data_IF_992782984157
#
_entry.id   IF_992782984157
#
_cell.length_a   1.000
_cell.length_b   1.000
_cell.length_c   1.000
_cell.angle_alpha   90.00
_cell.angle_beta   90.00
_cell.angle_gamma   90.00
#
_symmetry.space_group_name_H-M   'P 1'
#
loop_
_entity.id
_entity.type
_entity.pdbx_description
1 polymer ?
#
# COMPACT_ATOMS: atom_id res chain seq x y z
N UNK A 1 66.37 1.18 -38.85
CA UNK A 1 67.48 1.05 -38.44
C UNK A 1 67.74 1.15 -37.01
N UNK A 2 68.76 -0.08 -36.47
CA UNK A 2 68.90 -0.13 -35.10
C UNK A 2 69.85 0.66 -34.67
N UNK A 3 69.79 1.66 -33.57
CA UNK A 3 70.78 1.68 -32.83
C UNK A 3 70.32 1.60 -31.62
N UNK A 4 70.94 0.42 -30.69
CA UNK A 4 71.13 -0.16 -29.19
C UNK A 4 72.00 1.16 -28.28
N UNK A 5 71.51 1.41 -27.18
CA UNK A 5 72.48 2.20 -25.83
C UNK A 5 71.91 1.91 -24.58
N UNK A 6 72.32 0.39 -24.39
CA UNK A 6 73.15 0.20 -23.60
C UNK A 6 73.12 0.89 -22.08
N UNK A 7 73.11 -0.24 -21.13
CA UNK A 7 71.91 -0.07 -19.61
C UNK A 7 73.68 0.22 -18.97
N UNK A 8 73.88 0.88 -18.29
CA UNK A 8 74.50 1.57 -16.66
C UNK A 8 73.77 1.22 -15.68
N UNK A 9 73.42 0.26 -15.16
CA UNK A 9 72.75 -0.56 -13.79
C UNK A 9 73.33 0.43 -12.49
N UNK A 10 72.58 1.00 -11.78
CA UNK A 10 72.69 1.40 -10.51
C UNK A 10 71.57 0.78 -10.04
N UNK A 11 71.72 -0.51 -9.48
CA UNK A 11 71.05 -1.25 -8.35
C UNK A 11 71.13 -0.38 -6.54
N UNK A 12 70.03 0.34 -6.92
CA UNK A 12 69.99 0.92 -5.37
C UNK A 12 68.95 0.14 -4.95
N UNK A 13 69.50 -0.94 -4.02
CA UNK A 13 68.62 -1.99 -2.78
C UNK A 13 67.81 -1.05 -2.29
N UNK A 14 66.25 -1.04 -2.98
CA UNK A 14 65.53 -0.40 -2.10
C UNK A 14 65.17 -1.56 -1.00
N UNK A 15 65.34 -1.86 -0.25
CA UNK A 15 65.14 -2.29 1.26
C UNK A 15 63.57 -1.76 1.45
N UNK A 16 62.34 -2.47 1.12
CA UNK A 16 61.46 -2.12 1.50
C UNK A 16 61.28 -2.93 3.06
N UNK A 17 61.99 -2.27 4.23
CA UNK A 17 61.55 -2.64 6.06
C UNK A 17 60.37 -2.81 5.80
N UNK A 18 59.81 -4.09 6.36
CA UNK A 18 58.26 -4.18 6.67
C UNK A 18 57.70 -3.96 8.13
N UNK A 19 59.04 -3.01 8.39
CA UNK A 19 58.95 -3.41 10.36
C UNK A 19 58.66 -1.96 11.41
N UNK A 20 58.29 -0.86 10.66
CA UNK A 20 57.51 0.20 11.18
C UNK A 20 55.85 0.55 10.32
N UNK A 21 54.89 0.12 10.59
CA UNK A 21 53.83 -0.39 10.46
C UNK A 21 53.28 0.33 11.94
N UNK A 22 53.73 1.56 12.20
CA UNK A 22 53.24 2.19 13.33
C UNK A 22 52.01 1.82 14.01
N UNK A 23 52.24 1.14 14.89
CA UNK A 23 50.85 0.58 15.40
C UNK A 23 49.50 1.32 15.91
N UNK A 24 50.70 3.20 15.96
CA UNK A 24 48.96 4.14 15.96
C UNK A 24 48.01 3.90 14.77
N UNK A 25 49.18 3.94 13.28
CA UNK A 25 47.93 3.41 12.17
C UNK A 25 47.68 2.22 11.95
N UNK A 26 47.82 1.19 12.36
CA UNK A 26 46.83 -0.06 12.53
C UNK A 26 45.81 0.02 13.23
N UNK A 27 45.94 0.68 14.43
CA UNK A 27 44.82 0.72 15.56
C UNK A 27 43.86 2.30 14.97
N UNK A 28 44.46 2.90 14.26
CA UNK A 28 43.24 4.09 13.16
C UNK A 28 42.75 3.12 12.52
N UNK A 29 43.00 2.04 11.24
CA UNK A 29 42.44 1.27 10.29
C UNK A 29 41.78 0.40 11.21
N UNK A 30 41.96 -0.28 12.35
CA UNK A 30 41.37 -1.32 13.11
C UNK A 30 39.96 -0.15 13.46
N UNK A 31 40.44 0.83 14.00
CA UNK A 31 39.27 1.45 14.49
C UNK A 31 38.50 2.21 13.49
N UNK A 32 38.67 2.27 12.12
CA UNK A 32 37.80 2.83 10.89
C UNK A 32 37.36 1.73 10.25
N UNK A 33 38.22 0.48 10.51
CA UNK A 33 37.55 -0.71 9.89
C UNK A 33 36.08 -1.24 10.72
N UNK A 34 36.73 -1.21 12.19
CA UNK A 34 35.19 -1.52 13.41
C UNK A 34 34.53 -0.70 13.22
N UNK A 35 34.44 1.00 12.80
CA UNK A 35 33.80 2.02 12.48
C UNK A 35 32.49 1.57 11.28
N UNK A 36 33.19 1.31 10.06
CA UNK A 36 32.50 0.35 9.20
C UNK A 36 31.98 -0.70 9.39
N UNK A 37 32.23 -1.68 9.74
CA UNK A 37 31.55 -3.06 9.96
C UNK A 37 30.08 -2.96 10.99
N UNK A 38 30.09 -1.85 11.21
CA UNK A 38 29.06 -1.10 12.47
C UNK A 38 27.46 -0.63 11.53
N UNK A 39 27.78 -0.45 10.49
CA UNK A 39 26.78 -0.28 9.13
C UNK A 39 26.21 -1.15 8.94
N UNK A 40 25.43 -1.94 10.27
CA UNK A 40 24.22 -2.49 10.04
C UNK A 40 23.19 -1.94 9.46
N UNK A 41 22.77 -2.69 7.93
CA UNK A 41 21.65 -2.06 7.47
C UNK A 41 20.48 -1.93 8.13
N UNK A 42 20.12 -0.85 8.64
CA UNK A 42 18.86 -0.13 9.01
C UNK A 42 17.37 -0.53 7.83
N UNK A 43 17.48 -1.49 7.91
CA UNK A 43 16.38 -2.25 7.30
C UNK A 43 14.44 -1.18 7.37
N UNK A 44 13.80 -1.04 6.73
CA UNK A 44 12.74 -0.58 7.18
C UNK A 44 11.33 -1.15 6.09
N UNK A 45 10.67 -1.97 6.69
CA UNK A 45 9.22 -2.68 5.51
C UNK A 45 8.37 -1.63 6.47
N UNK A 46 7.19 -1.27 5.68
CA UNK A 46 6.40 0.17 6.20
C UNK A 46 5.34 -0.06 6.03
N UNK A 47 4.08 0.64 6.43
CA UNK A 47 2.96 0.26 6.80
C UNK A 47 2.30 0.97 4.93
N UNK A 48 1.97 0.19 4.49
CA UNK A 48 1.22 0.56 2.59
C UNK A 48 -0.03 1.45 3.59
N UNK A 49 -0.82 0.46 4.38
CA UNK A 49 -2.39 0.45 4.45
C UNK A 49 -2.65 -0.38 5.49
N UNK A 50 -4.30 -0.34 5.83
CA UNK A 50 -5.01 -1.30 6.37
C UNK A 50 -6.83 -0.86 6.13
N UNK A 51 -7.13 -1.25 6.97
CA UNK A 51 -8.69 -1.39 7.45
C UNK A 51 -9.51 -2.50 8.84
N UNK A 52 -10.27 -2.04 9.34
CA UNK A 52 -10.62 -2.63 10.77
C UNK A 52 -12.42 -2.85 10.27
N UNK A 53 -12.93 -3.79 10.09
CA UNK A 53 -14.31 -4.39 10.28
C UNK A 53 -14.39 -5.11 11.52
N UNK A 54 -16.10 -5.43 11.80
CA UNK A 54 -16.51 -6.33 12.73
C UNK A 54 -17.56 -6.92 12.34
N UNK A 55 -17.54 -8.08 12.35
CA UNK A 55 -19.32 -9.14 12.81
C UNK A 55 -19.85 -9.27 13.96
N UNK A 56 -21.12 -8.80 14.34
CA UNK A 56 -21.61 -8.85 14.93
C UNK A 56 -22.42 -10.47 14.82
N UNK A 57 -21.27 -11.09 15.95
CA UNK A 57 -22.21 -12.86 16.34
C UNK A 57 -23.31 -13.32 17.28
N UNK A 58 -23.77 -12.24 17.86
CA UNK A 58 -25.23 -11.99 18.62
C UNK A 58 -25.21 -12.01 19.93
N UNK A 59 -25.79 -11.34 20.07
CA UNK A 59 -26.95 -10.67 21.55
C UNK A 59 -26.56 -11.82 22.86
N UNK A 60 -26.17 -11.63 24.02
CA UNK A 60 -26.74 -12.48 25.31
C UNK A 60 -27.47 -11.73 25.81
N UNK A 61 -28.42 -12.14 26.01
CA UNK A 61 -29.54 -11.47 26.86
C UNK A 61 -29.91 -11.50 27.85
N UNK A 62 -29.17 -12.65 28.86
CA UNK A 62 -29.12 -12.77 29.97
C UNK A 62 -27.90 -12.35 31.05
N UNK A 63 -26.79 -11.73 30.25
CA UNK A 63 -25.63 -10.88 30.77
C UNK A 63 -25.48 -9.57 29.77
N UNK A 64 -26.11 -9.10 28.76
CA UNK A 64 -26.65 -8.05 28.66
C UNK A 64 -25.09 -7.54 27.56
N UNK A 65 -24.50 -8.42 27.03
CA UNK A 65 -24.09 -8.37 26.42
C UNK A 65 -23.51 -8.84 25.05
N UNK A 66 -22.75 -8.36 24.39
CA UNK A 66 -22.93 -9.27 22.60
C UNK A 66 -21.50 -8.94 21.83
N UNK A 67 -21.00 -10.22 21.44
CA UNK A 67 -20.00 -10.81 20.59
C UNK A 67 -19.82 -10.18 19.38
N UNK A 68 -18.99 -9.77 19.38
CA UNK A 68 -18.25 -9.37 18.06
C UNK A 68 -16.66 -10.47 17.47
N UNK A 69 -17.15 -11.07 16.37
CA UNK A 69 -15.56 -10.75 15.89
C UNK A 69 -15.27 -9.50 14.97
N UNK A 70 -13.63 -9.32 15.69
CA UNK A 70 -12.58 -8.29 15.12
C UNK A 70 -11.69 -9.02 13.81
N UNK A 71 -12.16 -8.19 12.40
CA UNK A 71 -10.83 -8.71 11.78
C UNK A 71 -10.41 -6.95 10.94
N UNK A 72 -9.09 -7.37 11.53
CA UNK A 72 -7.76 -5.98 10.71
C UNK A 72 -7.30 -6.51 9.55
N UNK A 73 -7.00 -5.87 8.60
CA UNK A 73 -6.19 -6.38 7.32
C UNK A 73 -5.42 -5.23 7.78
N UNK A 74 -4.02 -5.52 7.40
CA UNK A 74 -2.80 -4.80 7.41
C UNK A 74 -1.99 -5.21 5.98
N UNK A 75 -1.69 -4.05 5.33
CA UNK A 75 -1.05 -3.82 3.87
C UNK A 75 0.32 -3.54 4.75
N UNK A 76 1.58 -3.98 4.20
CA UNK A 76 2.74 -3.57 4.27
C UNK A 76 4.02 -3.94 2.95
N UNK A 77 4.79 -3.01 2.88
CA UNK A 77 5.74 -3.10 2.20
C UNK A 77 6.79 -4.41 2.21
N UNK A 78 6.61 -5.30 1.60
CA UNK A 78 7.47 -6.38 1.69
C UNK A 78 8.58 -6.33 0.59
N UNK A 79 8.91 -5.56 -0.61
CA UNK A 79 10.46 -5.32 -0.60
C UNK A 79 11.60 -4.47 0.22
N UNK A 80 11.17 -3.49 0.76
CA UNK A 80 11.87 -2.87 1.54
C UNK A 80 12.58 -3.77 2.86
N UNK A 81 12.10 -4.67 3.03
CA UNK A 81 13.64 -5.63 4.12
C UNK A 81 13.32 -5.47 5.26
N UNK A 82 12.26 -4.70 5.86
CA UNK A 82 12.17 -4.49 7.91
C UNK A 82 11.13 -5.14 8.01
N UNK A 83 10.32 -4.73 8.80
CA UNK A 83 9.51 -5.50 10.38
C UNK A 83 8.63 -6.34 9.34
N UNK A 84 8.35 -8.13 10.08
CA UNK A 84 7.30 -8.66 10.28
C UNK A 84 6.29 -8.45 10.59
N UNK A 85 4.93 -8.78 10.33
CA UNK A 85 3.65 -8.75 11.06
C UNK A 85 3.79 -9.31 12.47
N UNK A 86 3.49 -7.96 13.42
CA UNK A 86 3.61 -8.10 14.85
C UNK A 86 2.88 -9.45 14.70
N UNK A 87 3.73 -10.51 15.70
CA UNK A 87 3.09 -11.93 16.06
C UNK A 87 2.11 -11.54 17.47
N UNK A 88 2.43 -10.50 18.06
CA UNK A 88 2.30 -10.56 19.42
C UNK A 88 1.01 -8.74 19.41
N UNK A 89 0.66 -8.41 17.92
CA UNK A 89 -0.38 -7.60 18.17
C UNK A 89 -1.51 -7.23 18.89
N UNK A 90 -1.27 -5.89 19.39
CA UNK A 90 -2.25 -5.16 20.91
C UNK A 90 -3.39 -4.48 20.46
N UNK A 91 -4.69 -4.71 20.61
CA UNK A 91 -5.36 -3.87 20.14
C UNK A 91 -6.20 -3.18 21.22
N UNK A 92 -6.52 -2.13 21.11
CA UNK A 92 -7.26 -1.22 22.51
C UNK A 92 -8.64 -1.01 21.99
N UNK A 93 -9.77 -1.30 23.13
CA UNK A 93 -10.73 -1.34 23.34
C UNK A 93 -11.37 -0.25 24.10
N UNK A 94 -11.96 1.08 23.59
CA UNK A 94 -12.52 2.03 24.02
C UNK A 94 -14.05 2.40 24.31
N UNK A 95 -14.02 2.88 24.81
CA UNK A 95 -15.56 3.79 24.55
C UNK A 95 -15.91 4.89 25.57
N UNK A 96 -16.64 5.59 24.79
CA UNK A 96 -16.56 7.01 24.58
C UNK A 96 -18.50 7.75 23.84
N UNK A 97 -17.97 8.90 23.87
CA UNK A 97 -19.11 9.89 23.11
C UNK A 97 -18.34 10.55 21.97
N UNK A 98 -17.35 9.92 21.50
CA UNK A 98 -16.71 10.41 19.70
C UNK A 98 -15.56 11.49 20.55
N UNK A 99 -15.94 11.93 21.30
CA UNK A 99 -14.53 13.35 21.37
C UNK A 99 -14.46 12.90 22.93
N UNK A 100 -14.53 11.86 23.54
CA UNK A 100 -13.71 11.79 24.89
C UNK A 100 -13.87 9.97 24.99
N UNK A 101 -12.78 9.36 25.38
CA UNK A 101 -12.29 8.02 25.36
C UNK A 101 -11.93 7.83 26.80
N UNK A 102 -12.63 6.76 27.02
CA UNK A 102 -12.48 5.56 28.35
C UNK A 102 -11.82 3.93 28.01
N UNK A 103 -10.21 4.40 28.21
CA UNK A 103 -9.86 2.76 27.82
C UNK A 103 -10.75 1.88 29.06
N UNK A 104 -11.11 0.63 28.11
CA UNK A 104 -11.94 -0.78 28.55
C UNK A 104 -10.89 -1.84 28.58
N UNK A 105 -10.00 -1.81 27.76
CA UNK A 105 -9.49 -2.86 28.15
C UNK A 105 -8.47 -3.16 26.81
N UNK A 106 -6.70 -4.03 26.62
CA UNK A 106 -6.34 -4.67 25.68
C UNK A 106 -6.77 -6.14 25.15
N UNK A 107 -6.81 -6.16 23.78
CA UNK A 107 -6.38 -7.29 23.42
C UNK A 107 -5.37 -7.76 23.08
N UNK A 108 -4.47 -8.50 23.54
CA UNK A 108 -3.12 -8.75 23.17
C UNK A 108 -2.97 -9.25 22.73
N UNK A 109 -1.64 -10.09 22.17
CA UNK A 109 -1.14 -11.42 21.42
C UNK A 109 -1.74 -11.73 20.62
N UNK A 110 -2.07 -11.00 19.44
CA UNK A 110 -3.02 -11.56 18.53
C UNK A 110 -2.10 -11.65 17.42
N UNK A 111 -1.55 -12.78 16.80
CA UNK A 111 -0.88 -13.08 15.36
C UNK A 111 -1.88 -12.54 14.08
N UNK A 112 -1.18 -12.51 13.30
CA UNK A 112 -1.23 -12.86 11.79
C UNK A 112 -1.64 -13.74 11.36
N UNK A 113 -2.50 -14.31 10.38
CA UNK A 113 -3.26 -15.86 10.30
C UNK A 113 -3.03 -15.84 8.99
N UNK A 114 -3.37 -14.90 8.14
CA UNK A 114 -3.60 -15.17 6.30
C UNK A 114 -2.49 -14.11 5.80
N UNK A 115 -1.24 -14.44 5.92
CA UNK A 115 -0.17 -14.05 5.28
C UNK A 115 0.25 -14.17 4.16
N UNK A 116 -0.36 -12.88 3.05
CA UNK A 116 -0.39 -13.39 1.65
C UNK A 116 0.84 -12.39 0.61
N UNK A 117 0.88 -12.41 -0.46
CA UNK A 117 1.21 -11.66 -1.39
C UNK A 117 0.10 -10.87 -2.22
N UNK A 118 -0.15 -9.49 -2.15
CA UNK A 118 -1.26 -8.91 -3.04
C UNK A 118 -0.38 -8.76 -3.99
N UNK A 119 -1.04 -9.27 -5.06
CA UNK A 119 -1.18 -9.58 -6.84
C UNK A 119 -2.21 -8.40 -7.31
N UNK A 120 -1.62 -7.59 -8.39
CA UNK A 120 -2.67 -6.96 -9.12
C UNK A 120 -2.97 -7.46 -10.72
N UNK A 121 -3.75 -8.80 -10.50
CA UNK A 121 -3.99 -9.76 -11.32
C UNK A 121 -5.03 -9.14 -11.72
N UNK A 122 -6.57 -8.03 -10.68
CA UNK A 122 -7.38 -8.40 -10.61
C UNK A 122 -8.09 -6.98 -11.17
N UNK A 123 -6.60 -5.67 -11.12
CA UNK A 123 -6.97 -4.67 -11.74
C UNK A 123 -6.60 -4.51 -13.15
N UNK A 124 -5.34 -5.34 -13.86
CA UNK A 124 -4.85 -5.00 -14.60
C UNK A 124 -3.67 -6.68 -15.02
N UNK A 125 -4.17 -7.65 -15.72
CA UNK A 125 -3.21 -8.57 -16.04
C UNK A 125 -1.55 -8.38 -16.54
N UNK A 126 -2.16 -6.93 -17.75
CA UNK A 126 -1.23 -6.92 -18.61
C UNK A 126 -0.15 -5.70 -18.04
N UNK A 127 -0.36 -5.58 -16.83
CA UNK A 127 0.55 -4.29 -16.05
C UNK A 127 1.73 -5.34 -15.52
N UNK A 128 2.78 -4.64 -16.08
CA UNK A 128 4.22 -5.28 -15.35
C UNK A 128 4.36 -4.24 -14.11
N UNK A 129 4.53 -4.90 -12.64
CA UNK A 129 4.67 -4.25 -11.54
C UNK A 129 5.91 -4.23 -11.63
N UNK A 130 6.48 -2.69 -11.10
CA UNK A 130 7.83 -2.52 -11.12
C UNK A 130 8.49 -3.40 -9.81
N UNK A 131 9.79 -4.09 -9.85
CA UNK A 131 10.13 -4.82 -8.96
C UNK A 131 10.52 -4.34 -8.00
N UNK A 132 10.58 -3.21 -7.52
CA UNK A 132 10.72 -2.44 -6.46
C UNK A 132 9.20 -2.10 -5.32
N UNK A 133 7.75 -2.51 -5.95
CA UNK A 133 6.88 -2.60 -5.74
C UNK A 133 6.19 -4.08 -5.27
N UNK A 134 6.56 -4.90 -4.06
CA UNK A 134 5.98 -5.32 -3.04
C UNK A 134 5.28 -5.53 -2.56
N UNK A 135 4.23 -5.67 -2.09
CA UNK A 135 2.75 -5.53 -0.73
C UNK A 135 2.56 -7.07 -0.47
N UNK A 136 2.49 -6.92 0.68
CA UNK A 136 1.79 -8.37 1.22
C UNK A 136 0.92 -7.99 2.47
N UNK A 137 -0.20 -8.82 2.63
CA UNK A 137 -0.97 -8.82 3.29
C UNK A 137 -1.22 -9.62 4.65
N UNK A 138 -1.67 -8.97 5.83
CA UNK A 138 -1.47 -9.98 7.07
C UNK A 138 -3.13 -9.53 7.75
N UNK A 139 -3.67 -10.60 7.85
CA UNK A 139 -4.89 -10.51 8.56
C UNK A 139 -4.85 -10.99 10.17
N UNK A 140 -5.39 -9.92 11.04
CA UNK A 140 -5.58 -10.30 12.41
C UNK A 140 -7.02 -10.46 12.90
N UNK A 141 -7.34 -11.76 13.36
CA UNK A 141 -9.04 -11.99 13.65
C UNK A 141 -9.02 -12.63 14.97
N UNK A 142 -9.71 -11.83 15.94
CA UNK A 142 -10.33 -12.29 17.54
C UNK A 142 -11.65 -11.74 17.84
N UNK A 143 -12.16 -12.54 18.50
CA UNK A 143 -13.61 -11.88 19.05
C UNK A 143 -13.62 -11.22 20.40
N UNK A 144 -14.56 -10.46 20.77
CA UNK A 144 -14.11 -9.60 21.37
C UNK A 144 -15.94 -8.94 22.14
N UNK A 145 -16.36 -9.60 23.68
CA UNK A 145 -17.32 -9.38 23.87
C UNK A 145 -17.64 -7.97 24.93
N UNK A 146 -18.32 -7.34 24.55
CA UNK A 146 -18.65 -5.98 25.09
C UNK A 146 -19.78 -6.29 25.17
N UNK A 147 -20.36 -4.84 26.68
CA UNK A 147 -21.04 -4.92 27.31
C UNK A 147 -22.37 -4.15 26.88
N UNK A 148 -23.73 -4.37 26.38
CA UNK A 148 -24.40 -3.38 26.29
C UNK A 148 -24.12 -1.51 26.23
N UNK A 149 -23.34 -0.56 25.89
CA UNK A 149 -24.01 0.71 26.46
C UNK A 149 -24.55 1.71 25.55
N UNK A 150 -24.44 2.58 26.46
CA UNK A 150 -25.47 3.87 25.25
C UNK A 150 -24.11 4.96 25.18
N UNK A 151 -22.58 4.61 25.41
CA UNK A 151 -21.46 5.04 24.61
C UNK A 151 -21.33 4.15 23.45
N UNK A 152 -20.88 4.90 22.43
CA UNK A 152 -19.76 4.34 21.29
C UNK A 152 -18.85 2.87 21.38
N UNK A 153 -18.48 1.79 21.43
CA UNK A 153 -17.27 1.09 21.75
C UNK A 153 -15.99 1.56 19.77
N UNK A 154 -15.26 2.05 20.61
CA UNK A 154 -13.84 2.36 19.58
C UNK A 154 -13.02 1.05 19.67
N UNK A 155 -12.38 0.48 18.65
CA UNK A 155 -11.31 -0.78 18.61
C UNK A 155 -10.00 0.08 17.57
N UNK A 156 -9.00 -0.20 18.31
CA UNK A 156 -7.92 0.52 17.76
C UNK A 156 -6.41 -0.27 17.52
N UNK A 157 -5.79 -0.41 16.18
CA UNK A 157 -4.36 -0.59 16.09
C UNK A 157 -3.49 0.39 15.58
N UNK A 158 -2.59 0.39 16.80
CA UNK A 158 -1.51 1.67 16.43
C UNK A 158 0.17 1.06 16.34
N UNK A 159 0.41 1.63 15.25
CA UNK A 159 2.08 1.19 14.68
C UNK A 159 2.73 2.15 14.03
N UNK A 160 4.07 2.33 13.90
CA UNK A 160 4.91 3.26 13.14
C UNK A 160 5.91 1.85 12.33
N UNK A 161 6.14 2.39 11.20
CA UNK A 161 6.11 3.88 10.02
C UNK A 161 5.57 3.84 9.40
N UNK A 162 4.69 4.55 8.73
CA UNK A 162 4.86 4.82 6.91
C UNK A 162 5.73 4.63 5.92
N UNK A 163 6.08 4.44 4.94
CA UNK A 163 7.05 3.96 3.57
C UNK A 163 7.57 5.84 3.62
N UNK A 164 8.86 5.71 3.72
CA UNK A 164 9.84 6.89 3.35
C UNK A 164 9.71 7.40 1.76
N UNK A 165 9.01 7.21 1.31
CA UNK A 165 8.77 7.55 -0.28
C UNK A 165 7.03 8.25 -0.70
N UNK A 166 7.02 8.26 0.41
CA UNK A 166 5.30 9.07 0.52
C UNK A 166 5.72 10.65 0.52
N UNK A 167 4.91 10.80 -0.87
CA UNK A 167 5.14 12.34 -1.19
C UNK A 167 4.34 13.35 -0.77
N UNK A 168 2.74 12.72 -0.33
CA UNK A 168 2.13 14.04 -0.36
C UNK A 168 1.79 14.14 1.12
N UNK A 169 2.49 13.53 2.04
CA UNK A 169 2.72 14.01 3.59
C UNK A 169 3.90 14.49 4.17
N UNK A 170 4.11 15.06 5.00
CA UNK A 170 5.05 15.66 5.81
C UNK A 170 5.72 14.46 6.67
N UNK A 171 6.82 14.52 6.59
CA UNK A 171 7.82 13.59 7.51
C UNK A 171 7.43 12.00 7.66
N UNK A 172 7.04 11.45 6.27
CA UNK A 172 6.78 10.02 6.44
C UNK A 172 7.18 8.61 7.22
N UNK A 173 8.41 8.95 6.97
CA UNK A 173 9.07 8.14 7.95
C UNK A 173 8.96 8.20 9.08
N UNK A 174 8.93 9.23 10.07
CA UNK A 174 8.27 9.77 11.55
C UNK A 174 6.74 9.52 11.91
N UNK A 175 6.11 9.36 10.77
CA UNK A 175 4.62 9.29 10.58
C UNK A 175 4.11 7.63 10.69
N UNK A 176 3.17 7.67 12.03
CA UNK A 176 2.91 6.11 12.08
C UNK A 176 1.15 6.06 11.27
N UNK A 177 0.79 5.04 11.77
CA UNK A 177 -1.08 4.62 11.60
C UNK A 177 -1.69 4.41 12.65
N UNK A 178 -2.63 4.99 12.57
CA UNK A 178 -3.86 4.32 13.78
C UNK A 178 -4.92 3.99 12.61
N UNK A 179 -5.67 2.56 13.03
CA UNK A 179 -6.67 2.07 12.47
C UNK A 179 -7.61 2.02 13.28
N UNK A 180 -9.21 2.35 13.14
CA UNK A 180 -10.03 2.15 13.89
C UNK A 180 -11.27 1.94 13.47
N UNK A 181 -12.24 1.11 14.00
CA UNK A 181 -13.50 1.07 14.22
C UNK A 181 -14.48 1.09 15.03
N UNK A 182 -15.95 2.09 14.80
CA UNK A 182 -16.53 2.41 16.09
C UNK A 182 -18.08 1.47 16.12
N UNK A 183 -18.22 1.27 16.90
CA UNK A 183 -19.69 0.56 17.11
C UNK A 183 -20.63 1.60 18.19
N UNK A 184 -21.20 2.40 17.16
CA UNK A 184 -22.23 3.01 17.82
C UNK A 184 -23.47 2.26 18.90
N UNK A 185 -23.96 3.08 19.92
CA UNK A 185 -25.57 2.76 20.54
C UNK A 185 -26.27 1.60 20.01
N UNK A 186 -26.36 2.61 18.69
CA UNK A 186 -27.54 1.88 17.60
C UNK A 186 -26.79 0.72 17.11
N UNK A 187 -25.84 0.23 16.60
CA UNK A 187 -25.11 -0.61 16.24
C UNK A 187 -25.45 -1.46 16.87
N UNK A 188 -24.81 -1.07 18.84
CA UNK A 188 -24.67 -1.84 19.52
C UNK A 188 -26.43 -2.79 19.59
N UNK A 189 -27.55 -1.97 19.68
CA UNK A 189 -28.59 -2.67 19.73
C UNK A 189 -29.39 -3.30 18.63
N UNK A 190 -28.56 -2.96 17.54
CA UNK A 190 -29.17 -3.69 16.50
C UNK A 190 -28.26 -4.70 16.57
N UNK A 191 -27.74 -5.66 16.67
CA UNK A 191 -26.37 -6.80 16.20
C UNK A 191 -26.05 -5.80 14.97
N UNK A 192 -25.78 -5.07 14.63
CA UNK A 192 -24.91 -4.39 13.06
C UNK A 192 -23.50 -5.21 12.65
N UNK A 193 -23.57 -5.65 11.36
CA UNK A 193 -22.14 -5.73 11.07
C UNK A 193 -21.81 -3.92 10.29
N UNK A 194 -20.29 -4.17 10.55
CA UNK A 194 -19.42 -2.64 10.01
C UNK A 194 -19.74 -3.75 7.89
N UNK A 195 -19.72 -1.99 7.40
CA UNK A 195 -19.82 -2.67 6.42
C UNK A 195 -18.25 -3.22 5.95
N UNK A 196 -18.12 -3.85 4.49
CA UNK A 196 -16.90 -4.66 4.03
C UNK A 196 -16.76 -4.00 2.44
N UNK A 197 -15.14 -3.54 2.27
CA UNK A 197 -14.87 -3.47 0.77
C UNK A 197 -14.48 -4.65 0.36
N UNK A 198 -15.18 -4.32 -1.08
CA UNK A 198 -15.26 -5.60 -1.92
C UNK A 198 -13.65 -5.70 -2.53
N UNK A 199 -13.07 -4.74 -2.53
CA UNK A 199 -11.74 -4.85 -3.83
C UNK A 199 -10.65 -3.91 -2.89
N UNK A 200 -9.27 -4.32 -2.75
CA UNK A 200 -8.21 -3.67 -2.52
C UNK A 200 -7.94 -2.77 -3.64
N UNK A 201 -7.87 -1.77 -3.55
CA UNK A 201 -6.78 -0.71 -4.06
C UNK A 201 -5.81 -1.23 -5.13
N UNK A 202 -5.62 -1.15 -6.37
CA UNK A 202 -4.44 -1.67 -7.33
C UNK A 202 -3.51 -0.94 -6.29
N UNK A 203 -2.20 -1.95 -5.88
CA UNK A 203 -0.89 -1.35 -5.68
C UNK A 203 -0.38 -0.14 -6.37
N UNK A 204 -0.56 -0.45 -8.11
CA UNK A 204 0.25 0.24 -8.90
C UNK A 204 -1.08 1.05 -9.96
N UNK A 205 -0.84 2.43 -10.14
CA UNK A 205 -1.96 3.10 -11.02
C UNK A 205 -1.09 4.19 -12.11
N UNK A 206 -1.32 4.06 -13.20
CA UNK A 206 -0.26 4.78 -14.35
C UNK A 206 -0.16 5.87 -14.39
N UNK A 207 0.75 6.80 -14.56
CA UNK A 207 0.84 7.83 -14.84
C UNK A 207 0.47 8.65 -16.36
N UNK A 208 -0.75 8.92 -16.17
CA UNK A 208 -1.61 9.73 -17.98
C UNK A 208 -2.56 8.99 -18.13
N UNK A 209 -2.39 7.94 -16.87
CA UNK A 209 -3.79 6.76 -18.06
C UNK A 209 -5.27 7.00 -16.67
N UNK A 210 -5.79 6.98 -17.27
CA UNK A 210 -7.85 6.88 -16.53
C UNK A 210 -7.57 6.10 -15.60
N UNK A 211 -7.27 6.21 -14.15
CA UNK A 211 -7.96 5.27 -12.94
C UNK A 211 -9.51 5.09 -12.98
N UNK A 212 -10.01 3.95 -12.68
CA UNK A 212 -11.26 3.61 -13.24
C UNK A 212 -11.04 2.33 -12.09
N UNK A 213 -11.33 2.96 -10.99
CA UNK A 213 -11.41 1.44 -9.45
C UNK A 213 -13.00 1.66 -8.75
N UNK A 214 -13.40 0.31 -8.53
CA UNK A 214 -14.68 0.32 -7.80
C UNK A 214 -14.05 0.37 -6.38
N UNK A 215 -14.06 1.05 -5.40
CA UNK A 215 -13.99 0.94 -4.06
C UNK A 215 -15.25 0.93 -3.18
N UNK A 216 -16.44 0.70 -3.25
CA UNK A 216 -17.67 0.56 -2.71
C UNK A 216 -16.92 -0.77 -2.26
N UNK A 217 -18.35 -0.84 -1.02
CA UNK A 217 -18.54 -1.36 0.13
C UNK A 217 -19.37 -2.40 0.15
N UNK A 218 -19.80 -3.51 0.58
CA UNK A 218 -20.93 -4.27 0.98
C UNK A 218 -21.31 -4.24 2.67
N UNK A 219 -22.58 -3.86 2.81
CA UNK A 219 -23.32 -4.15 4.32
C UNK A 219 -24.56 -5.34 3.48
N UNK A 220 -24.43 -5.99 4.86
CA UNK A 220 -25.03 -7.30 4.79
C UNK A 220 -26.46 -6.85 5.64
N UNK A 221 -26.80 -5.89 5.54
CA UNK A 221 -28.31 -5.30 6.17
C UNK A 221 -29.01 -4.57 5.07
N UNK A 222 -27.63 -3.79 4.37
CA UNK A 222 -28.63 -3.34 3.23
C UNK A 222 -28.75 -1.58 3.17
N UNK A 223 -27.81 -1.22 4.53
CA UNK A 223 -27.83 0.26 5.05
C UNK A 223 -27.33 1.15 3.67
N UNK A 224 -27.49 2.49 3.87
CA UNK A 224 -27.08 3.53 2.85
C UNK A 224 -24.98 3.45 3.25
N UNK A 225 -24.42 3.23 2.23
CA UNK A 225 -23.30 3.81 2.75
C UNK A 225 -22.98 4.78 1.15
N UNK A 226 -22.02 6.16 2.55
CA UNK A 226 -21.78 7.50 1.63
C UNK A 226 -20.25 7.18 1.56
N UNK A 227 -19.65 7.68 0.63
CA UNK A 227 -18.47 7.53 0.24
C UNK A 227 -17.23 9.04 -0.12
N UNK A 228 -16.30 8.93 0.82
CA UNK A 228 -15.97 10.54 0.66
C UNK A 228 -14.51 10.06 0.91
N UNK A 229 -13.15 10.73 0.43
CA UNK A 229 -11.55 10.78 0.88
C UNK A 229 -11.52 11.70 2.01
N UNK A 230 -11.20 11.06 3.40
CA UNK A 230 -10.66 11.24 4.17
C UNK A 230 -9.30 11.23 4.81
N UNK A 231 -8.89 11.91 5.29
CA UNK A 231 -7.46 11.71 5.95
C UNK A 231 -7.29 10.49 6.98
N UNK A 232 -6.23 9.59 6.66
CA UNK A 232 -5.77 8.93 7.55
C UNK A 232 -5.55 9.56 8.86
N UNK A 233 -5.53 8.21 9.63
CA UNK A 233 -5.11 8.77 11.44
C UNK A 233 -3.67 8.27 11.47
N UNK A 234 -3.03 8.82 12.78
CA UNK A 234 -1.54 8.57 12.77
C UNK A 234 -1.56 8.45 13.92
N UNK A 235 -0.51 7.88 14.63
CA UNK A 235 -0.22 7.43 15.91
C UNK A 235 1.25 6.28 15.73
N UNK A 236 2.09 7.02 16.67
CA UNK A 236 3.40 6.46 17.09
C UNK A 236 4.34 7.01 16.35
N UNK A 237 5.52 6.62 16.62
CA UNK A 237 7.14 7.47 15.99
C UNK A 237 8.04 6.39 16.37
N UNK A 238 9.20 7.12 16.30
CA UNK A 238 10.56 6.41 16.02
C UNK A 238 11.20 5.60 17.45
N UNK A 239 10.51 6.10 18.63
CA UNK A 239 10.84 5.55 19.82
C UNK A 239 10.69 3.96 19.39
N UNK A 240 12.29 3.64 20.24
CA UNK A 240 12.73 2.54 20.27
C UNK A 240 13.31 1.60 18.77
N UNK A 241 13.81 2.61 17.67
CA UNK A 241 14.35 2.21 16.73
C UNK A 241 15.65 2.50 16.97
N UNK A 242 16.08 3.73 17.43
CA UNK A 242 17.82 4.22 18.04
C UNK A 242 17.99 4.39 19.67
N UNK A 243 16.97 4.00 20.66
CA UNK A 243 16.72 4.47 21.93
C UNK A 243 15.23 5.13 22.62
N UNK A 244 14.46 5.43 23.33
CA UNK A 244 13.72 5.86 23.61
C UNK A 244 12.44 4.43 23.80
N UNK A 245 11.43 4.67 25.05
CA UNK A 245 10.57 3.85 24.91
C UNK A 245 9.60 3.58 24.02
N UNK A 246 9.69 2.26 22.86
CA UNK A 246 9.30 2.03 21.94
C UNK A 246 7.60 1.48 22.41
N UNK A 247 7.01 1.18 23.63
CA UNK A 247 5.72 1.63 23.63
C UNK A 247 5.24 2.80 24.30
N UNK A 248 5.84 3.54 24.47
CA UNK A 248 5.49 5.43 24.06
C UNK A 248 4.38 5.84 22.98
N UNK A 249 3.60 6.95 23.51
CA UNK A 249 2.88 7.25 22.42
C UNK A 249 3.61 7.90 20.73
N UNK A 250 5.22 8.77 21.30
CA UNK A 250 5.85 8.03 19.88
C UNK A 250 6.49 6.98 20.07
N UNK A 251 6.18 5.86 19.84
CA UNK A 251 7.13 4.65 20.00
C UNK A 251 6.78 4.18 18.77
N UNK A 252 7.46 2.77 18.31
CA UNK A 252 7.15 1.98 17.23
C UNK A 252 5.96 1.21 17.45
N UNK A 253 5.59 1.03 18.33
CA UNK A 253 4.45 0.07 19.11
C UNK A 253 3.54 0.54 20.34
N UNK A 254 2.85 2.39 20.15
CA UNK A 254 2.28 2.28 21.23
C UNK A 254 1.49 1.22 22.30
N UNK A 255 1.48 1.59 23.76
CA UNK A 255 0.63 0.54 24.49
C UNK A 255 -0.85 1.68 24.66
N UNK A 256 -1.42 0.66 24.25
CA UNK A 256 -3.10 1.04 23.81
C UNK A 256 -3.95 1.58 25.22
N UNK A 257 -3.39 1.25 26.21
CA UNK A 257 -3.50 1.70 27.47
C UNK A 257 -3.07 3.09 28.17
N UNK A 258 -2.19 3.26 27.53
CA UNK A 258 -1.44 4.67 27.56
C UNK A 258 -1.47 5.56 26.52
N UNK A 259 -1.72 4.98 25.52
CA UNK A 259 -1.87 6.12 24.08
C UNK A 259 -3.57 5.93 23.26
N UNK A 260 -4.31 6.68 24.16
CA UNK A 260 -5.72 6.95 23.68
C UNK A 260 -6.06 7.61 22.75
N UNK A 261 -7.33 7.53 21.82
CA UNK A 261 -7.64 8.48 21.31
C UNK A 261 -8.10 9.13 21.73
N UNK A 262 -8.81 10.65 21.06
CA UNK A 262 -8.65 11.04 20.04
C UNK A 262 -6.78 10.56 19.07
N UNK A 263 -6.71 10.49 17.77
CA UNK A 263 -5.83 9.94 16.66
C UNK A 263 -5.76 11.24 15.93
N UNK A 264 -4.55 11.60 15.68
CA UNK A 264 -4.12 13.11 14.88
C UNK A 264 -4.36 12.47 13.22
N UNK A 265 -4.51 13.47 12.60
CA UNK A 265 -4.12 12.90 11.03
C UNK A 265 -3.26 13.00 10.73
N UNK A 266 -2.88 12.43 9.33
CA UNK A 266 -1.71 12.91 9.07
C UNK A 266 -1.84 13.88 8.27
N UNK A 267 -0.61 15.10 8.29
CA UNK A 267 -0.18 16.34 8.31
C UNK A 267 -0.05 16.25 6.51
N UNK A 268 -0.93 16.27 5.62
CA UNK A 268 -0.64 16.63 4.08
C UNK A 268 0.54 17.60 4.04
N UNK A 269 0.75 17.69 2.90
CA UNK A 269 1.42 18.30 2.17
C UNK A 269 1.00 19.84 1.15
N UNK A 270 0.55 20.14 2.14
CA UNK A 270 -0.59 21.85 1.40
C UNK A 270 0.56 22.72 0.60
N UNK A 271 -0.04 23.42 -0.63
CA UNK A 271 -1.90 23.76 -0.94
C UNK A 271 -2.00 22.33 -1.94
N UNK A 272 -0.77 21.30 -2.17
CA UNK A 272 -0.99 21.02 -3.54
C UNK A 272 -1.52 19.62 -3.27
N UNK A 273 -1.43 19.09 -1.49
CA UNK A 273 -2.19 17.68 -1.57
C UNK A 273 -3.15 17.88 -0.38
N UNK A 274 -4.34 17.29 0.28
CA UNK A 274 -4.70 17.76 1.46
C UNK A 274 -6.04 16.23 1.31
N UNK A 275 -6.38 15.94 2.42
CA UNK A 275 -7.23 14.58 2.33
C UNK A 275 -8.35 14.83 1.35
N UNK A 276 -8.69 15.83 0.53
CA UNK A 276 -10.15 15.67 -0.42
C UNK A 276 -9.18 15.43 -1.98
N UNK A 277 -8.01 15.78 -1.64
CA UNK A 277 -7.01 15.66 -2.96
C UNK A 277 -6.03 15.21 -2.64
N UNK A 278 -5.67 13.81 -2.33
CA UNK A 278 -4.54 13.13 -1.90
C UNK A 278 -3.54 13.16 -3.18
N UNK A 279 -3.87 13.26 -4.18
CA UNK A 279 -2.69 12.47 -5.49
C UNK A 279 -2.72 14.42 -6.52
N UNK A 280 -3.99 15.21 -6.68
CA UNK A 280 -3.68 15.40 -7.78
C UNK A 280 -4.32 15.04 -8.97
N UNK A 281 -4.00 14.81 -10.00
CA UNK A 281 -4.21 14.61 -11.43
C UNK A 281 -5.43 15.75 -12.20
N UNK A 282 -5.14 15.53 -13.62
CA UNK A 282 -6.09 16.25 -14.78
C UNK A 282 -6.37 15.35 -15.87
N UNK A 283 -7.34 14.97 -15.35
CA UNK A 283 -8.71 15.31 -14.47
C UNK A 283 -8.91 15.16 -13.17
N UNK A 284 -8.55 15.82 -12.17
CA UNK A 284 -8.11 15.41 -10.72
C UNK A 284 -8.70 13.87 -10.01
N UNK A 285 -8.30 13.00 -9.79
CA UNK A 285 -8.86 11.93 -8.76
C UNK A 285 -9.77 12.57 -7.92
N UNK A 286 -11.09 11.75 -8.28
CA UNK A 286 -12.27 11.83 -7.22
C UNK A 286 -12.94 10.68 -6.67
N UNK A 287 -13.54 10.71 -5.97
CA UNK A 287 -14.66 9.32 -5.51
C UNK A 287 -15.65 10.29 -5.15
N UNK A 288 -16.74 9.13 -5.76
CA UNK A 288 -18.21 9.44 -6.50
C UNK A 288 -18.75 8.62 -4.84
N UNK A 289 -19.64 9.50 -4.27
CA UNK A 289 -20.01 9.78 -3.13
C UNK A 289 -21.23 8.42 -3.27
N UNK A 290 -21.56 7.96 -3.71
CA UNK A 290 -23.01 7.21 -3.86
C UNK A 290 -22.57 5.73 -4.32
N UNK A 291 -21.81 5.70 -5.20
CA UNK A 291 -21.04 4.65 -5.88
C UNK A 291 -19.34 4.19 -5.18
N UNK A 292 -18.86 5.44 -4.64
CA UNK A 292 -17.43 4.52 -4.36
C UNK A 292 -16.73 4.30 -5.20
N UNK A 293 -16.51 4.62 -6.36
CA UNK A 293 -15.79 4.99 -7.37
C UNK A 293 -14.85 5.67 -7.60
N UNK A 294 -13.69 5.39 -7.83
CA UNK A 294 -12.44 6.47 -7.44
C UNK A 294 -11.63 7.15 -8.97
N UNK A 295 -12.15 7.66 -9.46
CA UNK A 295 -12.04 8.07 -10.85
C UNK A 295 -10.83 9.59 -10.95
N UNK A 296 -10.27 9.23 -12.34
CA UNK A 296 -9.28 10.60 -12.77
C UNK A 296 -7.69 10.21 -13.37
N UNK A 297 -7.47 10.86 -13.62
CA UNK A 297 -5.93 10.64 -14.24
C UNK A 297 -4.63 11.58 -13.43
N UNK A 298 -3.82 10.18 -13.16
CA UNK A 298 -2.71 10.75 -12.14
C UNK A 298 -1.64 11.71 -13.42
N UNK A 299 -0.88 12.83 -12.94
CA UNK A 299 -0.03 13.37 -13.60
C UNK A 299 1.49 13.73 -13.05
N UNK A 300 1.46 12.77 -11.61
CA UNK A 300 2.85 12.63 -11.18
C UNK A 300 3.22 11.38 -10.50
N UNK A 301 4.46 11.46 -10.79
CA UNK A 301 4.96 10.08 -10.13
C UNK A 301 5.21 9.76 -8.48
N UNK A 302 5.36 8.62 -8.07
CA UNK A 302 5.11 8.52 -6.83
C UNK A 302 4.11 7.92 -5.98
N UNK A 303 4.42 8.19 -4.73
CA UNK A 303 3.46 7.13 -3.84
C UNK A 303 2.94 8.18 -2.80
N UNK A 304 1.39 7.54 -2.73
CA UNK A 304 0.65 8.45 -2.49
C UNK A 304 -0.09 7.89 -1.58
N UNK A 305 -0.52 7.96 -0.07
CA UNK A 305 -1.25 8.01 0.60
C UNK A 305 -2.39 8.47 1.18
N UNK A 306 -3.64 7.49 0.76
CA UNK A 306 -5.10 8.03 0.22
C UNK A 306 -6.13 7.21 1.72
N UNK A 307 -6.85 7.72 2.57
CA UNK A 307 -7.61 7.68 2.99
C UNK A 307 -9.24 7.75 2.02
N UNK A 308 -10.08 6.88 2.63
CA UNK A 308 -11.31 6.81 2.00
C UNK A 308 -12.50 6.46 3.41
N UNK A 309 -13.26 7.50 3.61
CA UNK A 309 -14.41 7.04 4.85
C UNK A 309 -15.84 6.77 4.21
N UNK A 310 -15.89 5.55 4.84
CA UNK A 310 -17.54 4.92 4.57
C UNK A 310 -18.42 5.06 5.54
N UNK A 311 -19.54 6.15 5.75
CA UNK A 311 -20.50 6.20 6.38
C UNK A 311 -21.71 5.04 6.71
N UNK A 312 -21.88 4.90 7.53
CA UNK A 312 -23.33 4.14 7.47
C UNK A 312 -24.66 4.35 7.47
N UNK A 313 -25.88 4.47 7.03
CA UNK A 313 -26.63 5.38 7.27
C UNK A 313 -27.72 4.49 7.13
N UNK A 314 -28.67 3.63 8.60
CA UNK A 314 -29.86 3.04 8.30
C UNK A 314 -30.79 4.06 8.72
N UNK A 315 -31.74 4.60 8.33
CA UNK A 315 -33.21 5.64 8.11
C UNK A 315 -33.00 6.70 8.57
N UNK A 316 -31.15 7.26 8.04
CA UNK A 316 -31.09 8.29 8.15
C UNK A 316 -30.35 8.83 9.33
N UNK A 317 -29.65 7.59 10.19
CA UNK A 317 -29.13 7.72 11.65
C UNK A 317 -28.03 7.10 11.50
N UNK A 318 -26.73 7.57 11.88
CA UNK A 318 -25.46 7.19 11.65
C UNK A 318 -25.15 5.73 12.39
N UNK A 319 -24.50 4.76 11.73
CA UNK A 319 -24.15 3.43 12.07
C UNK A 319 -22.90 3.44 12.96
N UNK A 320 -22.24 3.80 11.91
CA UNK A 320 -20.91 3.69 12.07
C UNK A 320 -19.93 4.49 11.32
N UNK A 321 -18.88 4.05 10.94
CA UNK A 321 -17.89 4.80 10.36
C UNK A 321 -16.68 3.42 10.23
N UNK A 322 -16.82 2.90 7.76
CA UNK A 322 -15.71 2.56 8.16
C UNK A 322 -14.61 3.19 7.05
N UNK A 323 -13.27 3.44 7.69
CA UNK A 323 -11.84 3.93 6.99
C UNK A 323 -10.83 2.87 6.59
N UNK A 324 -10.20 3.13 5.22
CA UNK A 324 -9.45 2.24 4.29
C UNK A 324 -8.42 3.60 4.34
N UNK A 325 -7.06 3.01 5.12
CA UNK A 325 -5.81 3.72 4.39
C UNK A 325 -4.89 2.78 3.77
N UNK A 326 -4.55 3.46 2.75
CA UNK A 326 -3.56 2.81 1.71
C UNK A 326 -2.33 3.82 0.69
N UNK A 327 -1.86 3.09 0.12
CA UNK A 327 -1.09 3.59 -1.11
C UNK A 327 -1.25 3.63 -2.20
N UNK A 328 -1.06 4.70 -3.44
CA UNK A 328 -1.10 4.18 -4.74
C UNK A 328 0.26 4.84 -4.88
N UNK A 329 0.73 3.78 -5.44
CA UNK A 329 1.81 3.98 -6.11
C UNK A 329 1.64 4.67 -7.89
N UNK A 330 2.16 5.48 -8.25
CA UNK A 330 1.88 6.13 -9.71
C UNK A 330 3.91 5.89 -10.11
N UNK A 331 3.27 4.66 -11.37
CA UNK A 331 4.19 4.62 -12.15
C UNK A 331 4.12 4.63 -13.50
N UNK A 332 5.53 4.85 -14.16
CA UNK A 332 5.04 4.70 -15.54
C UNK A 332 4.76 2.76 -15.84
N UNK A 333 4.00 2.69 -16.81
CA UNK A 333 3.79 1.57 -17.05
C UNK A 333 4.22 0.70 -18.04
N UNK A 334 5.15 -0.26 -17.66
CA UNK A 334 5.02 -0.89 -19.21
C UNK A 334 4.08 -1.92 -19.40
N UNK A 335 3.30 -1.86 -20.45
CA UNK A 335 2.44 -3.42 -20.99
C UNK A 335 3.05 -4.39 -21.17
N UNK A 336 2.54 -5.31 -20.54
CA UNK A 336 3.68 -6.58 -20.52
C UNK A 336 3.09 -7.61 -21.99
N UNK A 337 2.20 -6.55 -23.07
CA UNK A 337 2.15 -7.48 -24.14
C UNK A 337 1.76 -5.94 -25.03
N UNK A 338 2.55 -6.80 -26.00
CA UNK A 338 2.09 -5.56 -27.48
C UNK A 338 1.87 -6.21 -28.44
N UNK A 339 0.98 -5.41 -29.05
CA UNK A 339 0.28 -6.08 -30.61
C UNK A 339 0.67 -6.19 -31.53
N UNK A 340 1.71 -6.63 -32.17
CA UNK A 340 3.13 -6.35 -33.36
C UNK A 340 2.03 -7.35 -34.40
N UNK A 341 2.05 -7.10 -35.60
CA UNK A 341 2.68 -8.02 -36.74
C UNK A 341 3.74 -7.27 -37.81
N UNK A 342 4.40 -8.67 -38.89
CA UNK A 342 5.22 -8.54 -39.36
C UNK A 342 4.37 -7.51 -40.54
N UNK A 343 4.93 -6.50 -41.13
CA UNK A 343 4.05 -5.16 -41.76
C UNK A 343 5.13 -4.40 -42.58
N UNK A 344 4.66 -3.92 -43.53
CA UNK A 344 5.55 -3.09 -44.48
C UNK A 344 5.31 -1.55 -44.01
N UNK A 345 4.70 -1.34 -43.20
CA UNK A 345 4.57 -0.03 -42.24
C UNK A 345 3.64 0.20 -41.10
N UNK A 346 4.06 0.86 -40.51
CA UNK A 346 3.06 1.37 -39.45
C UNK A 346 2.14 3.00 -39.83
N UNK A 347 1.04 2.85 -40.13
CA UNK A 347 0.09 4.25 -40.16
C UNK A 347 -0.77 4.69 -39.13
N UNK A 348 -0.33 4.36 -37.84
CA UNK A 348 -1.38 5.02 -37.05
C UNK A 348 -0.44 3.99 -35.50
N UNK A 349 -0.93 4.21 -34.56
CA UNK A 349 -0.20 4.05 -33.23
C UNK A 349 -0.88 2.24 -32.73
N UNK A 350 -1.73 1.46 -33.25
CA UNK A 350 -1.53 0.44 -33.89
C UNK A 350 -2.17 -0.31 -35.47
N UNK A 351 -2.17 0.26 -36.14
CA UNK A 351 -2.25 0.59 -37.49
C UNK A 351 -1.43 -0.19 -38.38
N UNK A 352 -1.20 -1.08 -38.98
CA UNK A 352 -0.37 -2.05 -39.67
C UNK A 352 -1.12 -2.11 -41.21
N UNK A 353 0.08 -1.45 -42.25
CA UNK A 353 0.20 -1.64 -43.42
C UNK A 353 0.73 -2.84 -43.82
N UNK A 354 0.46 -3.54 -44.69
CA UNK A 354 0.50 -4.94 -45.31
C UNK A 354 -0.10 -4.74 -46.88
N UNK A 355 0.99 -4.89 -47.75
CA UNK A 355 0.85 -4.52 -49.30
C UNK A 355 1.16 -5.79 -49.90
N UNK A 356 0.08 -6.92 -50.74
CA UNK A 356 0.20 -7.54 -51.63
C UNK A 356 -0.30 -7.15 -52.83
N UNK A 357 1.32 -7.57 -53.80
CA UNK A 357 0.71 -7.43 -55.44
C UNK A 357 0.48 -8.71 -55.84
N UNK A 358 -0.59 -8.50 -56.81
CA UNK A 358 -1.05 -9.82 -57.63
C UNK A 358 -1.64 -11.38 -56.63
N UNK A 359 -1.36 -11.20 -55.35
CA UNK A 359 -1.82 -12.48 -54.61
C UNK A 359 -3.20 -12.25 -53.68
N UNK A 360 -4.26 -12.83 -53.51
CA UNK A 360 -5.44 -12.37 -53.48
C UNK A 360 -5.16 -13.34 -51.81
N UNK A 361 -4.40 -14.04 -51.44
CA UNK A 361 -4.66 -14.13 -50.23
C UNK A 361 -3.16 -13.66 -49.51
N UNK A 362 -3.16 -13.11 -48.28
CA UNK A 362 -2.56 -12.29 -47.18
C UNK A 362 -2.41 -13.20 -46.15
N UNK A 363 -0.67 -13.84 -45.49
CA UNK A 363 -0.28 -14.10 -45.04
C UNK A 363 0.25 -13.14 -43.98
N UNK A 364 0.26 -13.15 -42.84
CA UNK A 364 1.03 -11.65 -42.14
C UNK A 364 1.56 -13.00 -40.70
N UNK A 365 2.83 -12.73 -40.22
CA UNK A 365 3.42 -13.09 -38.87
C UNK A 365 2.84 -12.37 -37.89
N UNK A 366 1.91 -12.89 -36.85
CA UNK A 366 1.86 -12.23 -35.55
C UNK A 366 3.49 -12.24 -34.89
N UNK A 367 3.71 -10.81 -34.65
CA UNK A 367 5.33 -10.57 -33.60
C UNK A 367 4.32 -10.11 -32.26
N UNK A 368 3.77 -11.07 -31.74
CA UNK A 368 3.18 -9.92 -30.45
C UNK A 368 3.99 -10.60 -29.59
N UNK A 369 4.75 -10.11 -28.66
CA UNK A 369 5.34 -10.58 -27.72
C UNK A 369 4.91 -10.69 -26.00
N UNK A 370 5.63 -11.66 -25.07
CA UNK A 370 5.03 -12.04 -23.93
C UNK A 370 3.40 -12.47 -24.12
N UNK A 371 3.79 -13.36 -25.05
CA UNK A 371 2.63 -14.53 -24.99
C UNK A 371 1.94 -15.35 -23.88
N UNK A 372 2.65 -15.35 -22.91
CA UNK A 372 1.90 -16.00 -21.96
C UNK A 372 1.19 -15.65 -21.17
N UNK A 373 0.87 -13.61 -21.53
CA UNK A 373 -0.05 -12.70 -20.79
C UNK A 373 -1.12 -12.49 -21.92
N UNK A 374 -0.74 -13.24 -22.90
CA UNK A 374 -2.03 -13.00 -24.01
C UNK A 374 -3.10 -14.45 -24.23
N UNK A 375 -4.46 -13.84 -23.61
CA UNK A 375 -5.14 -14.92 -23.53
C UNK A 375 -6.15 -14.94 -25.08
N UNK A 376 -5.96 -14.06 -25.72
CA UNK A 376 -6.87 -14.11 -27.59
C UNK A 376 -6.38 -12.77 -28.14
N UNK A 377 -6.19 -13.23 -29.32
CA UNK A 377 -6.12 -11.89 -30.22
C UNK A 377 -7.51 -11.86 -31.13
N UNK A 378 -8.08 -9.97 -31.12
CA UNK A 378 -8.77 -9.43 -32.32
C UNK A 378 -8.32 -8.97 -33.01
N UNK A 379 -8.31 -9.81 -34.41
CA UNK A 379 -8.34 -9.30 -35.79
C UNK A 379 -9.31 -8.22 -36.07
N UNK A 380 -9.02 -7.28 -36.67
CA UNK A 380 -9.62 -6.39 -37.10
C UNK A 380 -8.87 -5.91 -38.50
N UNK A 381 -10.13 -6.26 -39.91
CA UNK A 381 -9.51 -5.90 -41.29
C UNK A 381 -10.35 -4.95 -41.61
N UNK A 382 -9.97 -3.58 -42.51
CA UNK A 382 -10.34 -3.00 -42.94
C UNK A 382 -10.31 -3.72 -44.55
N UNK A 383 -11.85 -4.21 -45.59
CA UNK A 383 -11.11 -4.89 -46.61
C UNK A 383 -12.67 -3.69 -47.47
N UNK A 384 -12.00 -2.75 -48.62
CA UNK A 384 -12.76 -1.79 -48.98
C UNK A 384 -13.67 -0.76 -48.14
N UNK A 385 -13.46 -0.31 -46.89
CA UNK A 385 -14.43 -0.03 -46.27
C UNK A 385 -15.15 -0.64 -45.18
N UNK A 386 -15.01 -1.60 -45.40
CA UNK A 386 -15.77 -2.93 -44.49
C UNK A 386 -14.90 -3.48 -43.54
N UNK A 387 -15.42 -3.08 -42.30
CA UNK A 387 -14.38 -3.80 -40.72
C UNK A 387 -15.39 -4.88 -40.68
N UNK A 388 -14.48 -6.46 -40.99
CA UNK A 388 -14.36 -7.33 -40.38
C UNK A 388 -13.49 -7.30 -39.03
N UNK A 389 -14.46 -8.55 -38.22
CA UNK A 389 -13.38 -9.03 -36.85
C UNK A 389 -13.55 -10.27 -36.37
N UNK A 390 -12.43 -10.73 -36.45
CA UNK A 390 -11.80 -12.56 -36.18
C UNK A 390 -11.40 -12.68 -34.87
N UNK A 391 -11.24 -13.42 -34.03
CA UNK A 391 -10.78 -13.57 -32.95
C UNK A 391 -10.32 -15.23 -32.97
N UNK A 392 -8.80 -14.97 -32.87
CA UNK A 392 -7.80 -15.99 -32.39
C UNK A 392 -7.74 -16.07 -31.29
N UNK A 393 -7.04 -17.76 -31.07
CA UNK A 393 -6.33 -18.03 -29.61
C UNK A 393 -5.22 -17.75 -30.00
#
# INVERSE_FOLDING_TARGET
>A
MIETVKNIGYKRNMIFNFQELNYRYLRILLIISGIIFVMGSASSRHIVGGDVVYNCMGVDTTSNTIRYEVIFTMYRDAAGGGADFDFDASFGVYKGDGNRWSYVRTIANQPATEIELVNNIDANPCLIIPPNIRVEKGVYRFTVTLPISNETYLIAYQRCCRNVTINNIVRPDETGAAFTVEISPLAQETCNNSPKFKNFPPIVICLGERVNFDHSAIDVEGDQLVYEFCAPLTSGGQDGVNGGDPSSCTGVRPDPARCRPLYDEVTFRLPTYSAVNPLGGDPQITIDPETGRITGIPTQLGQFVVGVCVKEYRNGQLMGELSRDFQFNVAECEQSVVAQIQSDGVIGDRDFLINSCGVNTIEFVNESYDEENIQSYLWTFDINGISETVTSR
#
